data_IF_527104146244
#
_entry.id   IF_527104146244
#
_cell.length_a   1.000
_cell.length_b   1.000
_cell.length_c   1.000
_cell.angle_alpha   90.00
_cell.angle_beta   90.00
_cell.angle_gamma   90.00
#
_symmetry.space_group_name_H-M   'P 1'
#
loop_
_entity.id
_entity.type
_entity.pdbx_description
1 polymer ?
#
# COMPACT_ATOMS: atom_id res chain seq x y z
N UNK A 1 -70.19 -72.95 34.62
CA UNK A 1 -69.10 -71.65 34.31
C UNK A 1 -68.44 -71.15 34.36
N UNK A 2 -67.78 -70.98 32.98
CA UNK A 2 -66.59 -71.05 32.26
C UNK A 2 -65.98 -69.87 32.35
N UNK A 3 -64.65 -69.66 32.57
CA UNK A 3 -63.34 -68.57 32.67
C UNK A 3 -63.45 -67.25 31.68
N UNK A 4 -62.65 -66.69 32.21
CA UNK A 4 -62.72 -65.17 31.40
C UNK A 4 -60.97 -64.70 31.66
N UNK A 5 -59.69 -64.89 31.74
CA UNK A 5 -59.05 -64.14 32.69
C UNK A 5 -58.64 -62.94 31.71
N UNK A 6 -58.49 -62.04 32.30
CA UNK A 6 -57.88 -60.60 31.18
C UNK A 6 -56.49 -60.39 31.50
N UNK A 7 -55.55 -60.46 30.34
CA UNK A 7 -54.33 -59.85 30.57
C UNK A 7 -53.72 -58.35 30.73
N UNK A 8 -53.37 -58.32 30.99
CA UNK A 8 -52.44 -56.56 31.35
C UNK A 8 -51.17 -56.50 30.37
N UNK A 9 -51.60 -55.82 29.27
CA UNK A 9 -50.51 -55.23 28.24
C UNK A 9 -49.47 -53.81 29.43
N UNK A 10 -48.12 -54.06 29.66
CA UNK A 10 -47.62 -53.63 30.24
C UNK A 10 -46.73 -52.48 28.38
N UNK A 11 -47.02 -50.95 28.40
CA UNK A 11 -46.86 -50.58 27.26
C UNK A 11 -45.00 -50.04 27.78
N UNK A 12 -44.23 -50.04 27.47
CA UNK A 12 -42.63 -50.04 27.59
C UNK A 12 -42.29 -48.63 27.02
N UNK A 13 -42.39 -47.30 27.50
CA UNK A 13 -41.73 -46.18 26.87
C UNK A 13 -40.47 -45.85 26.49
N UNK A 14 -39.56 -46.13 25.49
CA UNK A 14 -38.01 -46.33 25.16
C UNK A 14 -37.96 -44.62 25.15
N UNK A 15 -37.16 -44.20 26.30
CA UNK A 15 -36.34 -43.01 25.93
C UNK A 15 -34.73 -42.79 24.92
N UNK A 16 -35.26 -42.61 23.67
CA UNK A 16 -34.18 -41.72 23.60
C UNK A 16 -33.39 -40.66 23.54
N UNK A 17 -32.32 -40.94 24.42
CA UNK A 17 -31.52 -39.95 24.44
C UNK A 17 -30.49 -40.01 22.91
N UNK A 18 -30.31 -39.02 22.65
CA UNK A 18 -30.06 -38.11 21.06
C UNK A 18 -29.00 -37.26 21.83
N UNK A 19 -27.58 -38.41 22.09
CA UNK A 19 -26.27 -37.95 22.60
C UNK A 19 -25.77 -37.16 21.42
N UNK A 20 -25.69 -36.30 21.31
CA UNK A 20 -25.27 -34.50 20.68
C UNK A 20 -24.04 -34.68 21.26
N UNK A 21 -23.10 -35.14 20.26
CA UNK A 21 -21.53 -34.81 20.93
C UNK A 21 -21.18 -33.84 20.35
N UNK A 22 -21.48 -32.53 21.25
CA UNK A 22 -19.95 -31.28 21.13
C UNK A 22 -19.32 -31.96 21.29
N UNK A 23 -18.42 -32.34 19.24
CA UNK A 23 -17.41 -32.04 19.14
C UNK A 23 -16.59 -30.79 18.92
N UNK A 24 -15.95 -30.09 19.84
CA UNK A 24 -15.66 -28.61 19.82
C UNK A 24 -15.16 -28.06 17.91
N UNK A 25 -15.78 -28.21 17.20
CA UNK A 25 -15.70 -27.45 16.00
C UNK A 25 -15.37 -26.33 15.14
N UNK A 26 -14.85 -25.51 16.67
CA UNK A 26 -14.50 -24.53 17.00
C UNK A 26 -13.24 -24.44 15.71
N UNK A 27 -12.19 -25.23 15.59
CA UNK A 27 -11.34 -25.64 15.28
C UNK A 27 -11.61 -25.26 13.28
N UNK A 28 -12.64 -25.88 12.90
CA UNK A 28 -12.81 -26.07 11.54
C UNK A 28 -13.49 -24.27 11.43
N UNK A 29 -13.57 -23.73 12.15
CA UNK A 29 -14.13 -21.91 11.60
C UNK A 29 -13.09 -21.12 11.64
N UNK A 30 -11.76 -21.49 12.03
CA UNK A 30 -10.28 -20.78 12.01
C UNK A 30 -9.79 -21.30 10.86
N UNK A 31 -9.61 -19.99 10.15
CA UNK A 31 -9.17 -19.83 8.48
C UNK A 31 -7.81 -20.78 8.66
N UNK A 32 -7.27 -21.28 7.48
CA UNK A 32 -5.40 -21.47 7.56
C UNK A 32 -4.86 -20.29 7.72
N UNK A 33 -3.38 -20.75 8.47
CA UNK A 33 -2.47 -19.60 8.71
C UNK A 33 -2.20 -18.91 6.96
N UNK A 34 -2.06 -17.62 6.95
CA UNK A 34 -1.37 -17.51 5.74
C UNK A 34 -0.14 -17.77 5.42
N UNK A 35 0.34 -18.27 4.91
CA UNK A 35 2.48 -18.17 4.55
C UNK A 35 2.67 -17.23 4.50
N UNK A 36 4.23 -17.17 5.50
CA UNK A 36 4.92 -16.08 5.38
C UNK A 36 5.14 -15.73 4.30
N UNK A 37 5.09 -14.04 3.78
CA UNK A 37 5.01 -13.40 2.49
C UNK A 37 6.05 -12.34 2.05
N UNK A 38 6.69 -12.29 3.82
CA UNK A 38 7.88 -11.24 3.74
C UNK A 38 8.55 -11.19 3.02
N UNK A 39 8.98 -9.81 2.33
CA UNK A 39 10.33 -10.19 1.30
C UNK A 39 10.97 -8.35 1.41
N UNK A 40 11.69 -8.18 0.53
CA UNK A 40 12.48 -6.80 0.65
C UNK A 40 12.42 -6.50 -0.87
N UNK A 41 12.38 -4.76 -1.49
CA UNK A 41 12.92 -4.62 -2.64
C UNK A 41 13.23 -3.15 -2.50
N UNK A 42 14.42 -3.12 -2.91
CA UNK A 42 15.42 -2.37 -2.70
C UNK A 42 15.62 -1.64 -3.76
N UNK A 43 14.71 -1.68 -5.35
CA UNK A 43 14.56 -1.17 -6.65
C UNK A 43 16.43 -1.03 -7.02
N UNK A 44 17.49 -2.05 -6.73
CA UNK A 44 18.69 -1.70 -7.24
C UNK A 44 18.21 -1.65 -8.69
N UNK A 45 17.25 -2.07 -9.58
CA UNK A 45 16.78 -2.02 -10.98
C UNK A 45 15.11 -1.54 -10.51
N UNK A 46 14.69 -1.21 -11.64
CA UNK A 46 13.44 -0.71 -11.84
C UNK A 46 12.98 -2.06 -12.73
N UNK A 47 13.62 -2.84 -13.62
CA UNK A 47 13.46 -3.59 -14.44
C UNK A 47 13.39 -5.00 -13.92
N UNK A 48 14.07 -5.33 -12.69
CA UNK A 48 14.14 -5.90 -11.75
C UNK A 48 12.54 -6.12 -10.91
N UNK A 49 12.92 -4.89 -10.35
CA UNK A 49 11.11 -4.84 -9.58
C UNK A 49 10.42 -5.60 -10.40
N UNK A 50 10.24 -4.54 -11.90
CA UNK A 50 8.98 -5.27 -12.85
C UNK A 50 9.10 -6.87 -12.84
N UNK A 51 10.22 -6.98 -13.18
CA UNK A 51 10.13 -8.77 -13.62
C UNK A 51 9.74 -9.96 -12.28
N UNK A 52 9.95 -9.22 -10.75
CA UNK A 52 8.99 -9.61 -9.51
C UNK A 52 7.46 -9.05 -9.70
N UNK A 53 6.85 -8.52 -10.16
CA UNK A 53 5.51 -8.16 -10.34
C UNK A 53 4.94 -7.16 -9.75
N UNK A 54 6.24 -6.04 -9.77
CA UNK A 54 5.85 -4.96 -9.69
C UNK A 54 5.25 -3.85 -10.80
N UNK A 55 4.41 -3.43 -10.75
CA UNK A 55 3.45 -2.75 -11.72
C UNK A 55 3.43 -1.31 -11.84
N UNK A 56 3.67 -0.65 -12.79
CA UNK A 56 3.63 1.36 -12.85
C UNK A 56 2.46 1.79 -13.66
N UNK A 57 1.62 2.25 -13.01
CA UNK A 57 0.50 3.17 -13.77
C UNK A 57 0.33 5.29 -13.67
N UNK A 58 0.68 5.59 -14.36
CA UNK A 58 0.30 7.03 -14.57
C UNK A 58 -1.15 6.83 -15.04
N UNK A 59 -1.75 7.78 -14.08
CA UNK A 59 -3.03 8.26 -14.52
C UNK A 59 -3.49 9.73 -14.73
N UNK A 60 -2.55 10.25 -14.07
CA UNK A 60 -2.68 11.85 -13.97
C UNK A 60 -3.40 12.41 -15.35
N UNK A 61 -3.77 13.67 -14.94
CA UNK A 61 -4.87 14.84 -15.44
C UNK A 61 -4.25 15.87 -15.84
N UNK A 62 -4.32 16.53 -16.56
CA UNK A 62 -3.75 15.71 -18.35
C UNK A 62 -2.69 14.74 -17.79
N UNK A 63 -2.68 13.83 -18.52
CA UNK A 63 -1.42 12.65 -18.43
C UNK A 63 -0.34 13.26 -19.36
N UNK A 64 1.20 13.11 -18.09
CA UNK A 64 2.57 13.69 -18.51
C UNK A 64 3.07 12.26 -19.24
N UNK A 65 4.08 12.71 -19.41
CA UNK A 65 5.42 11.39 -20.01
C UNK A 65 6.15 10.99 -18.40
N UNK A 66 5.88 11.56 -17.26
CA UNK A 66 6.67 10.98 -15.99
C UNK A 66 6.25 10.05 -16.22
N UNK A 67 6.62 8.93 -15.01
CA UNK A 67 6.31 6.99 -15.08
C UNK A 67 7.34 6.88 -13.78
N UNK A 68 7.00 6.18 -12.07
CA UNK A 68 8.09 5.89 -11.64
C UNK A 68 9.40 5.52 -12.69
N UNK A 69 10.48 5.61 -11.96
CA UNK A 69 12.04 5.57 -12.81
C UNK A 69 12.86 5.62 -12.04
N UNK A 70 14.26 4.91 -12.59
CA UNK A 70 15.09 4.73 -11.92
C UNK A 70 15.53 6.05 -11.55
N UNK A 71 15.98 5.76 -9.91
CA UNK A 71 16.44 6.93 -9.38
C UNK A 71 16.07 8.53 -10.14
N UNK A 72 14.92 8.62 -10.42
CA UNK A 72 13.90 9.76 -10.10
C UNK A 72 14.59 9.82 -11.61
N UNK A 73 15.28 9.94 -12.38
CA UNK A 73 15.36 10.51 -13.96
C UNK A 73 17.18 9.74 -13.94
N UNK A 74 17.49 10.57 -15.38
CA UNK A 74 19.01 9.93 -15.75
C UNK A 74 19.67 11.29 -15.69
N UNK A 75 20.75 11.96 -15.34
CA UNK A 75 21.16 11.19 -13.78
C UNK A 75 20.63 10.96 -13.08
N UNK A 76 20.68 10.27 -12.44
CA UNK A 76 19.75 10.27 -10.62
C UNK A 76 19.27 10.84 -9.99
N UNK A 77 18.66 11.75 -8.90
CA UNK A 77 18.11 12.93 -8.48
C UNK A 77 19.35 13.18 -7.66
N UNK A 78 19.42 12.14 -6.87
CA UNK A 78 20.48 12.33 -5.67
C UNK A 78 21.15 10.68 -5.24
N UNK A 79 21.65 10.64 -3.99
CA UNK A 79 21.92 9.15 -3.72
C UNK A 79 20.97 8.30 -3.05
N UNK A 80 20.81 6.74 -3.40
CA UNK A 80 20.10 5.90 -2.67
C UNK A 80 20.16 5.98 -1.44
N UNK A 81 18.92 5.37 -0.39
CA UNK A 81 19.17 5.46 1.08
C UNK A 81 19.69 4.24 1.15
N UNK A 82 19.78 3.14 0.44
CA UNK A 82 20.59 1.83 0.36
C UNK A 82 20.43 1.27 -1.17
N UNK A 83 21.42 0.50 -1.52
CA UNK A 83 21.98 0.14 -2.57
C UNK A 83 22.71 -1.61 -2.34
N UNK A 84 21.87 -2.49 -3.02
CA UNK A 84 22.84 -4.01 -3.00
C UNK A 84 23.23 -3.78 -4.25
N UNK A 85 22.88 -3.35 -5.63
CA UNK A 85 23.95 -3.19 -6.88
C UNK A 85 24.81 -2.22 -7.13
N UNK A 86 24.78 -1.74 -8.55
CA UNK A 86 25.90 -0.65 -8.93
C UNK A 86 25.20 0.43 -9.63
N UNK A 87 23.75 0.53 -9.23
CA UNK A 87 23.08 1.56 -9.86
C UNK A 87 22.41 2.42 -8.85
N UNK A 88 21.95 3.29 -8.94
CA UNK A 88 21.01 4.62 -7.65
C UNK A 88 19.84 3.67 -7.29
N UNK A 89 19.75 2.66 -6.74
CA UNK A 89 19.02 2.00 -6.08
C UNK A 89 18.06 2.39 -5.45
N UNK A 90 16.76 3.44 -6.25
CA UNK A 90 15.42 3.90 -5.76
C UNK A 90 14.94 3.64 -6.98
N UNK A 91 13.95 4.13 -6.79
CA UNK A 91 12.43 4.08 -7.88
C UNK A 91 12.02 5.90 -7.02
N UNK A 92 12.19 6.89 -8.30
CA UNK A 92 10.94 7.86 -8.00
C UNK A 92 10.30 8.56 -9.17
N UNK A 93 9.36 9.46 -9.15
CA UNK A 93 8.26 10.27 -9.92
C UNK A 93 7.78 11.80 -9.37
N UNK A 94 8.83 12.27 -10.88
CA UNK A 94 8.19 13.70 -10.66
C UNK A 94 6.83 14.48 -11.32
N UNK A 95 6.86 15.70 -11.09
CA UNK A 95 5.94 16.30 -12.05
C UNK A 95 5.50 16.33 -13.08
N UNK A 96 6.51 15.43 -13.74
CA UNK A 96 5.91 15.29 -15.03
C UNK A 96 5.17 14.01 -15.32
N UNK A 97 4.77 13.57 -14.57
CA UNK A 97 3.65 12.97 -14.25
C UNK A 97 1.90 13.23 -15.01
N UNK A 98 2.39 14.66 -14.40
CA UNK A 98 1.16 15.33 -15.47
C UNK A 98 1.84 16.28 -16.46
N UNK A 99 1.49 16.95 -18.10
CA UNK A 99 1.77 17.74 -19.12
C UNK A 99 1.12 18.98 -18.89
N UNK A 100 0.49 19.42 -17.89
CA UNK A 100 -0.12 20.46 -17.07
C UNK A 100 0.74 21.61 -16.51
N UNK A 101 0.91 22.44 -16.53
CA UNK A 101 1.27 23.88 -15.96
C UNK A 101 0.43 23.64 -14.60
N UNK A 102 -0.58 23.35 -14.12
CA UNK A 102 -1.53 23.10 -12.71
C UNK A 102 -2.33 21.73 -13.02
N UNK A 103 -2.16 20.77 -12.73
CA UNK A 103 -3.01 19.67 -12.96
C UNK A 103 -2.96 18.24 -11.80
N UNK A 104 -3.97 17.53 -11.96
CA UNK A 104 -3.77 16.35 -11.02
C UNK A 104 -2.45 15.03 -11.32
N UNK A 105 -1.64 15.45 -11.05
CA UNK A 105 -0.80 14.06 -10.27
C UNK A 105 -1.29 13.06 -9.89
N UNK A 106 -1.55 11.75 -10.54
CA UNK A 106 -2.05 10.61 -9.89
C UNK A 106 -1.05 9.57 -10.53
N UNK A 107 0.23 9.00 -10.30
CA UNK A 107 1.31 8.28 -10.51
C UNK A 107 1.30 6.90 -9.54
N UNK A 108 1.25 5.99 -10.02
CA UNK A 108 1.14 4.84 -8.98
C UNK A 108 2.25 3.74 -9.50
N UNK A 109 2.62 2.98 -8.07
CA UNK A 109 3.71 1.81 -8.45
C UNK A 109 3.45 0.96 -6.94
N UNK A 110 2.48 -0.10 -8.14
CA UNK A 110 1.94 -0.97 -6.92
C UNK A 110 3.01 -2.63 -7.03
N UNK A 111 2.77 -3.15 -5.86
CA UNK A 111 3.26 -4.05 -5.51
C UNK A 111 2.82 -5.44 -6.16
N UNK A 112 3.58 -6.88 -5.99
CA UNK A 112 2.75 -8.05 -6.30
C UNK A 112 1.67 -8.57 -5.80
N UNK A 113 1.09 -9.45 -5.98
CA UNK A 113 0.10 -10.13 -5.75
C UNK A 113 0.42 -10.55 -3.78
N UNK A 114 -0.53 -10.25 -3.16
CA UNK A 114 -0.20 -10.69 -1.70
C UNK A 114 -1.54 -11.33 -1.13
N UNK A 115 -1.18 -12.15 -0.19
CA UNK A 115 -2.72 -12.68 0.42
C UNK A 115 -2.60 -11.23 1.85
N UNK A 116 -2.82 -10.07 1.92
CA UNK A 116 -3.27 -9.41 2.83
C UNK A 116 -4.03 -9.48 4.07
N UNK A 117 -3.38 -9.32 5.63
CA UNK A 117 -4.04 -9.45 6.66
C UNK A 117 -3.51 -8.84 7.76
N UNK A 118 -4.89 -7.94 8.48
CA UNK A 118 -4.15 -7.03 9.85
C UNK A 118 -3.32 -7.12 10.37
N UNK A 119 -2.82 -6.36 10.34
CA UNK A 119 -1.27 -6.53 11.09
C UNK A 119 -0.39 -6.15 9.99
N UNK A 120 -0.04 -6.67 8.86
CA UNK A 120 0.80 -6.66 7.88
C UNK A 120 1.44 -5.37 7.86
N UNK A 121 2.55 -4.72 7.88
CA UNK A 121 3.36 -4.02 7.78
C UNK A 121 4.30 -3.60 6.52
N UNK A 122 4.17 -2.61 6.08
CA UNK A 122 4.34 -2.41 4.61
C UNK A 122 5.73 -0.79 5.25
N UNK A 123 6.94 -1.26 5.18
CA UNK A 123 7.82 0.08 5.41
C UNK A 123 9.25 0.21 4.29
N UNK A 124 9.16 1.87 4.63
CA UNK A 124 10.00 2.04 3.59
C UNK A 124 10.67 3.56 3.70
N UNK A 125 11.43 4.10 2.77
CA UNK A 125 11.88 5.38 2.49
C UNK A 125 11.25 5.69 1.88
N UNK A 126 11.29 7.04 1.87
CA UNK A 126 10.71 8.38 1.17
C UNK A 126 11.76 9.59 1.41
N UNK A 127 11.87 10.28 0.00
CA UNK A 127 12.41 11.74 -0.03
C UNK A 127 12.11 12.38 -1.01
N UNK A 128 11.63 13.74 -0.48
CA UNK A 128 11.82 14.52 -1.89
C UNK A 128 12.41 14.98 -2.55
N UNK A 129 12.37 15.49 -4.04
CA UNK A 129 13.06 16.16 -4.66
C UNK A 129 13.18 17.82 -4.38
N UNK A 130 14.60 18.00 -3.61
CA UNK A 130 14.32 19.44 -2.95
C UNK A 130 15.12 20.08 -4.36
N UNK A 131 14.50 21.39 -4.97
CA UNK A 131 15.33 21.94 -6.38
C UNK A 131 15.14 23.45 -5.70
N UNK A 132 16.40 24.50 -5.98
CA UNK A 132 16.49 25.90 -5.57
C UNK A 132 15.10 26.20 -5.89
N UNK A 133 14.48 27.39 -4.80
CA UNK A 133 14.00 28.49 -4.96
C UNK A 133 14.26 29.69 -5.06
N UNK A 134 15.05 29.55 -4.60
CA UNK A 134 15.67 31.28 -4.69
C UNK A 134 17.50 31.02 -4.09
N UNK A 135 18.34 32.08 -3.89
CA UNK A 135 19.60 31.97 -3.63
C UNK A 135 20.26 31.31 -2.49
N UNK A 136 19.41 31.72 -1.55
CA UNK A 136 19.73 30.81 0.32
C UNK A 136 18.32 29.75 0.55
N UNK A 137 17.45 28.99 -0.21
CA UNK A 137 16.84 28.53 -0.18
C UNK A 137 16.04 27.14 -1.53
N UNK A 138 16.07 26.16 -0.79
CA UNK A 138 15.35 25.21 -2.16
C UNK A 138 14.36 24.58 -1.21
N UNK A 139 13.48 23.93 -1.71
CA UNK A 139 11.97 23.18 -1.57
C UNK A 139 11.95 22.60 -2.39
N UNK A 140 10.68 21.63 -1.91
CA UNK A 140 9.57 20.58 -2.81
C UNK A 140 8.57 20.45 -3.31
N UNK A 141 8.44 21.51 -2.94
CA UNK A 141 6.90 22.56 -3.83
C UNK A 141 5.87 21.77 -3.11
N UNK A 142 5.80 20.72 -1.77
CA UNK A 142 4.57 19.72 -1.07
C UNK A 142 4.36 18.85 -2.15
N UNK A 143 5.59 18.23 -2.29
CA UNK A 143 5.05 16.59 -2.48
C UNK A 143 4.09 16.33 -1.08
N UNK A 144 3.26 15.27 -1.70
CA UNK A 144 2.23 14.15 -1.06
C UNK A 144 2.99 12.76 -1.76
N UNK A 145 2.65 11.81 -1.15
CA UNK A 145 2.58 10.63 -1.44
C UNK A 145 1.24 9.74 -0.19
N UNK A 146 0.77 8.87 -1.03
CA UNK A 146 -0.69 7.66 -0.31
C UNK A 146 0.20 6.92 -0.66
N UNK A 147 -0.06 5.36 0.54
CA UNK A 147 -0.18 3.87 0.68
C UNK A 147 -1.88 3.55 0.78
N UNK A 148 -1.82 3.11 -0.31
CA UNK A 148 -3.03 2.48 -0.01
C UNK A 148 -3.32 0.95 -0.78
N UNK A 149 -4.56 0.27 -0.31
CA UNK A 149 -4.85 -0.94 -0.83
C UNK A 149 -5.80 -1.75 -1.69
N UNK A 150 -5.88 -2.54 -2.59
CA UNK A 150 -6.45 -2.84 -3.03
C UNK A 150 -6.87 -4.54 -2.20
N UNK A 151 -8.36 -4.71 -1.88
CA UNK A 151 -8.88 -5.25 -0.94
C UNK A 151 -10.10 -6.31 -1.69
N UNK A 152 -10.59 -5.69 -2.91
CA UNK A 152 -11.08 -6.51 -3.83
C UNK A 152 -11.04 -7.94 -4.71
N UNK A 153 -9.65 -7.33 -5.05
CA UNK A 153 -9.14 -8.08 -6.13
C UNK A 153 -7.55 -8.22 -6.29
N UNK A 154 -6.91 -8.93 -7.26
CA UNK A 154 -5.17 -8.85 -7.78
C UNK A 154 -4.85 -8.26 -8.53
N UNK A 155 -6.13 -7.51 -9.56
CA UNK A 155 -6.02 -6.35 -10.59
C UNK A 155 -5.32 -5.13 -10.14
N UNK A 156 -4.76 -4.67 -11.19
CA UNK A 156 -3.94 -3.07 -10.63
C UNK A 156 -4.86 -2.00 -11.57
N UNK A 157 -5.92 -1.85 -11.05
CA UNK A 157 -7.46 -1.16 -11.63
C UNK A 157 -7.00 0.01 -10.67
N UNK A 158 -6.25 0.78 -11.10
CA UNK A 158 -6.31 2.32 -10.36
C UNK A 158 -7.12 3.15 -11.13
N UNK A 159 -7.92 4.86 -10.77
CA UNK A 159 -8.86 5.21 -11.13
C UNK A 159 -7.74 6.61 -12.06
N UNK A 160 -8.57 7.65 -12.02
CA UNK A 160 -8.13 8.91 -13.36
C UNK A 160 -8.05 10.00 -12.46
N UNK A 161 -7.08 11.10 -12.35
CA UNK A 161 -6.77 11.87 -11.14
C UNK A 161 -6.91 11.88 -10.24
N UNK A 162 -8.16 12.36 -9.69
CA UNK A 162 -8.67 12.00 -7.80
C UNK A 162 -9.20 10.73 -7.46
N UNK A 163 -9.64 10.06 -8.63
CA UNK A 163 -10.51 8.52 -8.58
C UNK A 163 -9.11 7.53 -8.15
N UNK A 164 -9.45 6.30 -7.23
CA UNK A 164 -8.46 5.65 -6.86
C UNK A 164 -8.56 4.39 -7.86
N UNK A 165 -9.84 4.23 -7.71
CA UNK A 165 -10.51 2.87 -8.14
C UNK A 165 -9.82 1.65 -7.18
N UNK A 166 -9.57 0.39 -7.39
CA UNK A 166 -9.74 -0.47 -6.20
C UNK A 166 -8.59 -0.02 -5.25
N UNK A 167 -7.62 0.41 -5.15
CA UNK A 167 -7.61 0.83 -4.36
C UNK A 167 -7.50 2.16 -3.50
N UNK A 168 -9.03 1.71 -2.93
CA UNK A 168 -10.15 2.52 -1.81
C UNK A 168 -9.65 2.90 -0.04
N UNK A 169 -8.79 2.08 0.23
CA UNK A 169 -8.55 1.97 1.08
C UNK A 169 -7.33 2.59 1.60
N UNK A 170 -6.97 3.82 2.31
CA UNK A 170 -5.55 4.45 2.00
C UNK A 170 -5.38 3.82 4.26
N UNK A 171 -3.94 3.73 3.79
CA UNK A 171 -3.39 2.92 4.87
C UNK A 171 -2.46 4.15 5.93
N UNK A 172 -2.19 5.35 4.99
CA UNK A 172 -0.81 6.00 4.90
C UNK A 172 -1.17 7.38 3.89
N UNK A 173 -0.87 8.60 4.57
CA UNK A 173 -1.13 9.68 3.82
C UNK A 173 -0.10 10.60 4.06
N UNK A 174 1.21 10.91 3.32
CA UNK A 174 2.27 11.57 4.02
C UNK A 174 2.23 12.90 3.27
N UNK A 175 2.22 14.20 4.08
CA UNK A 175 1.57 15.30 3.42
C UNK A 175 0.47 15.50 3.23
N UNK A 176 -0.86 15.57 3.66
CA UNK A 176 -2.19 15.47 3.13
C UNK A 176 -2.21 17.37 3.33
N UNK A 177 -1.54 17.51 3.93
CA UNK A 177 -2.10 19.38 4.03
C UNK A 177 -1.37 19.98 3.15
N UNK A 178 -0.46 19.21 1.85
CA UNK A 178 0.45 20.15 1.28
C UNK A 178 1.64 21.30 2.00
N UNK A 179 1.89 20.95 2.84
CA UNK A 179 3.26 21.73 3.44
C UNK A 179 4.38 21.68 2.85
N UNK A 180 5.03 22.76 1.87
CA UNK A 180 6.28 22.84 1.30
C UNK A 180 7.32 22.64 2.65
N UNK A 181 8.40 22.16 1.79
CA UNK A 181 9.30 21.80 2.68
C UNK A 181 10.62 22.69 2.22
N UNK A 182 11.54 23.53 3.07
CA UNK A 182 12.31 24.63 3.13
C UNK A 182 13.31 24.50 3.64
N UNK A 183 14.57 24.42 2.71
CA UNK A 183 15.83 24.26 3.66
C UNK A 183 16.19 25.79 4.46
N UNK A 184 15.50 26.79 4.09
CA UNK A 184 15.77 27.73 5.05
C UNK A 184 15.09 27.84 6.45
N UNK A 185 16.11 27.69 7.55
CA UNK A 185 15.33 26.95 8.94
C UNK A 185 14.03 28.36 9.30
N UNK A 186 14.15 29.54 8.71
CA UNK A 186 12.46 30.44 9.19
C UNK A 186 11.32 29.69 8.67
N UNK A 187 11.28 29.04 7.23
CA UNK A 187 10.32 28.01 6.58
C UNK A 187 10.31 27.03 6.56
N UNK A 188 11.03 26.04 7.30
CA UNK A 188 11.13 24.85 7.76
C UNK A 188 9.56 24.36 8.39
N UNK A 189 9.39 22.92 7.92
CA UNK A 189 8.75 22.59 8.73
C UNK A 189 8.63 20.85 8.90
N UNK A 190 8.66 20.00 10.17
CA UNK A 190 8.74 19.05 10.27
C UNK A 190 7.46 18.32 9.87
N UNK A 191 6.33 18.46 9.39
CA UNK A 191 5.14 18.18 8.73
C UNK A 191 5.25 18.42 7.30
N UNK A 192 5.94 19.00 6.56
CA UNK A 192 6.26 18.82 5.26
C UNK A 192 6.96 17.39 4.52
N UNK A 193 6.81 17.23 3.26
CA UNK A 193 7.14 16.19 3.04
C UNK A 193 8.75 15.98 3.05
N UNK A 194 9.51 14.79 3.36
CA UNK A 194 10.64 14.63 4.08
C UNK A 194 11.27 14.79 2.89
N UNK A 195 12.45 16.01 2.96
CA UNK A 195 14.03 16.44 1.94
C UNK A 195 14.89 15.72 2.31
N UNK A 196 14.84 14.36 3.59
CA UNK A 196 16.01 13.21 3.43
C UNK A 196 15.46 12.05 3.52
N UNK A 197 16.19 10.94 3.40
CA UNK A 197 15.70 9.44 3.47
C UNK A 197 15.15 9.57 4.93
N UNK A 198 13.54 8.89 4.68
CA UNK A 198 13.04 8.78 6.06
C UNK A 198 12.04 7.90 6.08
N UNK A 199 12.03 7.20 6.94
CA UNK A 199 11.33 5.99 7.23
C UNK A 199 9.86 6.05 7.68
N UNK A 200 9.06 5.23 6.69
CA UNK A 200 7.78 5.38 7.27
C UNK A 200 7.57 3.78 6.65
N UNK A 201 5.92 3.66 7.95
CA UNK A 201 5.37 2.41 8.39
C UNK A 201 4.06 2.60 7.69
N UNK A 202 3.30 1.73 7.20
CA UNK A 202 1.69 1.71 6.88
C UNK A 202 1.30 -0.29 7.30
N UNK A 203 0.25 -0.05 8.45
CA UNK A 203 -0.26 -0.98 8.67
C UNK A 203 -1.39 -1.42 7.92
N UNK A 204 -1.62 -2.98 7.66
CA UNK A 204 -2.68 -3.35 7.02
C UNK A 204 -3.83 -3.31 7.94
N UNK A 205 -5.23 -2.67 8.02
CA UNK A 205 -6.38 -2.79 9.25
C UNK A 205 -7.54 -2.79 7.95
N UNK A 206 -8.68 -3.26 8.84
CA UNK A 206 -9.73 -3.43 7.93
C UNK A 206 -10.75 -4.39 7.20
N UNK A 207 -10.26 -5.53 7.30
CA UNK A 207 -9.81 -6.87 7.08
C UNK A 207 -10.78 -7.65 7.77
N UNK A 208 -11.90 -8.07 7.17
CA UNK A 208 -12.35 -9.19 7.42
C UNK A 208 -11.81 -10.68 7.88
N UNK A 209 -10.96 -10.74 6.77
CA UNK A 209 -9.98 -11.87 7.17
C UNK A 209 -8.82 -11.99 6.22
N UNK A 210 -7.94 -13.24 5.76
CA UNK A 210 -7.18 -13.06 5.01
C UNK A 210 -7.56 -12.67 3.68
N UNK A 211 -7.02 -11.73 2.36
CA UNK A 211 -7.47 -11.16 1.41
C UNK A 211 -6.47 -10.83 0.52
N UNK A 212 -6.76 -11.77 -0.50
CA UNK A 212 -5.90 -11.51 -1.86
C UNK A 212 -6.09 -10.41 -2.29
N UNK A 213 -4.85 -9.31 -2.78
CA UNK A 213 -5.01 -7.92 -2.45
C UNK A 213 -3.39 -7.55 -3.18
N UNK A 214 -3.22 -6.19 -3.45
CA UNK A 214 -2.07 -5.47 -3.12
C UNK A 214 -1.96 -4.31 -2.22
N UNK A 215 -0.66 -3.83 -2.34
CA UNK A 215 -0.64 -2.41 -1.51
C UNK A 215 -0.38 -1.94 -2.60
N UNK A 216 -0.54 -0.34 -3.12
CA UNK A 216 -0.24 0.57 -4.05
C UNK A 216 0.51 2.20 -3.40
N UNK A 217 2.18 2.22 -3.99
CA UNK A 217 2.14 3.87 -3.40
C UNK A 217 2.01 4.68 -4.64
N UNK A 218 0.86 5.50 -4.59
CA UNK A 218 0.20 6.74 -4.90
C UNK A 218 0.94 7.98 -5.24
N UNK A 219 1.87 8.32 -5.45
CA UNK A 219 2.47 10.35 -5.57
C UNK A 219 1.29 10.59 -6.61
N UNK A 220 0.57 11.65 -5.58
CA UNK A 220 -1.11 12.46 -5.55
C UNK A 220 -0.86 14.04 -5.13
N UNK A 221 -1.59 14.73 -6.13
CA UNK A 221 -0.78 16.22 -6.18
C UNK A 221 -2.18 16.90 -6.76
N UNK A 222 -3.31 17.43 -6.28
CA UNK A 222 -4.37 18.24 -7.02
C UNK A 222 -4.01 19.24 -7.75
N UNK A 223 -3.00 20.39 -7.55
CA UNK A 223 -2.28 21.02 -8.65
C UNK A 223 -0.98 20.86 -8.58
N UNK A 224 -0.63 19.97 -9.02
CA UNK A 224 0.87 19.67 -9.71
C UNK A 224 1.45 19.67 -10.83
N UNK A 225 2.63 20.13 -11.22
CA UNK A 225 2.66 20.39 -12.72
C UNK A 225 4.12 21.28 -12.92
N UNK A 226 4.28 21.71 -13.96
CA UNK A 226 4.95 22.54 -14.47
C UNK A 226 5.43 23.95 -13.27
N UNK A 227 3.94 24.59 -13.10
CA UNK A 227 3.90 25.94 -12.66
C UNK A 227 3.03 25.68 -11.39
N UNK A 228 3.00 24.26 -10.76
CA UNK A 228 2.27 24.08 -9.51
C UNK A 228 2.80 23.31 -8.76
N UNK A 229 2.49 22.68 -7.52
CA UNK A 229 2.91 22.06 -6.53
C UNK A 229 3.78 21.15 -7.08
N UNK A 230 4.80 20.44 -6.44
CA UNK A 230 5.59 19.06 -6.31
C UNK A 230 6.60 19.18 -6.96
N UNK A 231 7.34 18.46 -6.68
CA UNK A 231 8.96 18.60 -7.81
C UNK A 231 8.72 17.22 -7.69
N UNK A 232 9.07 16.02 -6.92
CA UNK A 232 9.29 14.32 -7.27
C UNK A 232 9.20 14.00 -5.63
N UNK A 233 8.95 12.32 -6.09
CA UNK A 233 9.45 11.65 -4.44
C UNK A 233 9.66 10.70 -5.16
N UNK A 234 10.96 9.82 -3.89
CA UNK A 234 11.80 9.17 -4.46
C UNK A 234 11.36 7.63 -3.07
N UNK A 235 10.98 6.83 -3.62
CA UNK A 235 11.09 5.25 -2.34
C UNK A 235 12.08 4.97 -2.81
N UNK A 236 12.42 3.73 -1.88
CA UNK A 236 13.55 3.01 -1.67
C UNK A 236 13.26 2.30 -0.32
N UNK A 237 14.36 0.96 -0.06
CA UNK A 237 13.54 0.03 0.56
C UNK A 237 12.29 -0.36 1.81
N UNK A 238 11.82 -0.87 -0.14
CA UNK A 238 10.31 -1.14 0.77
C UNK A 238 10.33 -2.89 1.36
N UNK A 239 9.83 -2.56 2.83
CA UNK A 239 9.90 -4.57 3.26
C UNK A 239 8.27 -4.50 3.43
N UNK A 240 8.17 -5.48 2.96
CA UNK A 240 6.37 -5.96 3.50
C UNK A 240 6.77 -6.97 4.49
N UNK A 241 6.28 -6.70 5.38
CA UNK A 241 6.36 -7.76 6.63
C UNK A 241 4.56 -8.60 7.16
N UNK A 242 4.96 -9.49 7.12
CA UNK A 242 3.49 -10.84 7.13
C UNK A 242 3.69 -11.02 8.67
N UNK A 243 2.10 -10.17 9.03
CA UNK A 243 1.78 -10.56 10.79
C UNK A 243 1.95 -11.97 11.19
N UNK A 244 3.01 -12.40 12.09
CA UNK A 244 2.89 -13.48 12.47
C UNK A 244 1.64 -14.31 13.34
N UNK A 245 0.97 -14.99 13.45
CA UNK A 245 -0.02 -16.02 13.98
C UNK A 245 0.88 -16.38 14.97
#
# INVERSE_FOLDING_TARGET
>A
MRKGSLLLLLASFGLTFLLQSCRNDEYLTVPPPVPNQSFSEEFDTVSSALARGWQLANTSVPLGSGIWQQGGGIPPWFAPYSSAGTYAGFIGADYTSTSADQGVISNWLISPALTLQNGDKIVFYTKGWVIPASATDSTDYANRLQVSINTTSTDIVVGKGLDVGNFNTVLLDINPNYIEYHTDPALYSAQAYPGNWTRFEATVFGLNGPTKGRFAFRYFVENGGYNGLATGVAIDKVSYQSASH
#
